data_IF_907503005175
#
_entry.id   IF_907503005175
#
_cell.length_a   1.000
_cell.length_b   1.000
_cell.length_c   1.000
_cell.angle_alpha   90.00
_cell.angle_beta   90.00
_cell.angle_gamma   90.00
#
_symmetry.space_group_name_H-M   'P 1'
#
loop_
_entity.id
_entity.type
_entity.pdbx_description
1 polymer ?
#
# COMPACT_ATOMS: atom_id res chain seq x y z
N UNK A 1 29.70 15.26 -10.34
CA UNK A 1 29.17 13.71 -10.02
C UNK A 1 29.96 13.25 -11.15
N UNK A 2 30.28 11.95 -10.63
CA UNK A 2 31.39 10.91 -12.06
C UNK A 2 30.77 9.47 -11.78
N UNK A 3 30.29 9.43 -12.97
CA UNK A 3 29.72 8.00 -13.24
C UNK A 3 30.80 6.85 -14.06
N UNK A 4 29.87 5.40 -14.52
CA UNK A 4 31.02 4.45 -14.73
C UNK A 4 30.98 4.52 -16.06
N UNK A 5 30.40 4.99 -16.85
CA UNK A 5 29.88 5.53 -18.27
C UNK A 5 31.35 6.82 -18.80
N UNK A 6 32.07 6.90 -17.63
CA UNK A 6 32.80 8.25 -18.17
C UNK A 6 32.43 9.57 -18.35
N UNK A 7 31.44 9.47 -17.50
CA UNK A 7 30.62 11.28 -17.65
C UNK A 7 30.78 11.53 -16.39
N UNK A 8 31.53 12.67 -16.46
CA UNK A 8 31.36 13.76 -15.42
C UNK A 8 30.86 15.17 -16.01
N UNK A 9 30.13 14.93 -14.87
CA UNK A 9 29.52 16.50 -14.50
C UNK A 9 30.25 17.89 -14.42
N UNK A 10 30.81 18.72 -14.67
CA UNK A 10 30.92 20.14 -14.29
C UNK A 10 30.52 20.28 -12.90
N UNK A 11 31.71 20.90 -11.98
CA UNK A 11 31.19 21.00 -10.88
C UNK A 11 30.29 22.20 -10.68
N UNK A 12 29.47 21.97 -9.74
CA UNK A 12 28.00 22.78 -9.15
C UNK A 12 28.89 23.62 -8.23
N UNK A 13 28.65 24.46 -8.21
CA UNK A 13 29.59 25.83 -7.01
C UNK A 13 31.01 26.44 -7.06
N UNK A 14 31.53 27.15 -6.40
CA UNK A 14 32.79 27.62 -6.47
C UNK A 14 33.62 26.21 -5.86
N UNK A 15 34.84 25.64 -6.12
CA UNK A 15 35.61 24.73 -5.53
C UNK A 15 36.07 25.29 -4.61
N UNK A 16 36.08 24.62 -3.27
CA UNK A 16 36.40 25.12 -1.87
C UNK A 16 37.72 24.46 -1.59
N UNK A 17 39.15 24.79 -1.07
CA UNK A 17 40.33 24.55 -0.18
C UNK A 17 39.78 23.37 0.31
N UNK A 18 38.91 22.48 0.69
CA UNK A 18 38.87 21.34 1.51
C UNK A 18 38.19 20.31 1.03
N UNK A 19 38.25 19.08 0.58
CA UNK A 19 38.09 18.27 -0.87
C UNK A 19 37.89 16.80 -0.19
N UNK A 20 36.54 16.11 -0.39
CA UNK A 20 36.13 14.77 -0.07
C UNK A 20 35.77 13.97 -1.37
N UNK A 21 35.93 13.01 -1.10
CA UNK A 21 35.82 11.75 -2.58
C UNK A 21 34.73 10.79 -1.73
N UNK A 22 33.51 10.39 -2.14
CA UNK A 22 32.59 9.31 -1.98
C UNK A 22 32.93 8.29 -2.61
N UNK A 23 33.52 7.44 -2.25
CA UNK A 23 33.93 6.35 -3.50
C UNK A 23 34.23 5.20 -3.00
N UNK A 24 33.83 4.35 -3.76
CA UNK A 24 34.39 2.83 -3.24
C UNK A 24 34.35 1.61 -4.38
N UNK A 25 35.40 0.99 -4.89
CA UNK A 25 35.41 0.71 -5.74
C UNK A 25 35.02 -1.04 -5.58
N UNK A 26 33.78 -1.37 -6.81
CA UNK A 26 33.07 -2.36 -6.98
C UNK A 26 32.07 -2.36 -6.13
N UNK A 27 31.28 -0.66 -5.39
CA UNK A 27 29.88 -0.64 -5.34
C UNK A 27 29.42 0.56 -6.36
N UNK A 28 27.61 0.25 -5.95
CA UNK A 28 27.17 1.71 -7.01
C UNK A 28 26.19 2.75 -6.07
N UNK A 29 26.63 3.59 -5.97
CA UNK A 29 25.68 4.89 -5.35
C UNK A 29 24.08 4.31 -5.35
N UNK A 30 23.44 4.39 -4.21
CA UNK A 30 21.56 4.12 -4.18
C UNK A 30 21.14 5.09 -3.56
N UNK A 31 21.23 5.99 -2.89
CA UNK A 31 20.71 7.07 -2.15
C UNK A 31 21.49 8.48 -1.61
N UNK A 32 21.51 9.33 -1.15
CA UNK A 32 21.72 10.14 -0.53
C UNK A 32 21.38 10.44 0.86
N UNK A 33 22.48 11.06 2.20
CA UNK A 33 21.62 11.59 2.83
C UNK A 33 22.48 13.23 3.68
N UNK A 34 22.05 13.88 4.33
CA UNK A 34 22.72 15.06 5.35
C UNK A 34 21.92 15.69 5.48
N UNK A 35 22.13 17.16 5.61
CA UNK A 35 21.63 18.34 6.44
C UNK A 35 21.85 19.33 5.88
N UNK A 36 20.68 20.26 5.27
CA UNK A 36 20.15 21.12 4.56
C UNK A 36 19.48 22.31 5.24
N UNK A 37 20.04 23.60 5.44
CA UNK A 37 19.42 24.88 5.57
C UNK A 37 17.87 25.25 5.14
N UNK A 38 16.69 25.67 5.60
CA UNK A 38 15.94 25.97 4.89
C UNK A 38 16.00 26.89 4.71
N UNK A 39 15.01 27.12 3.43
CA UNK A 39 15.03 28.19 2.09
C UNK A 39 14.11 30.00 2.49
N UNK A 40 13.85 29.44 3.52
CA UNK A 40 13.72 30.77 4.21
C UNK A 40 14.34 31.67 4.38
N UNK A 41 15.51 31.35 4.49
CA UNK A 41 16.74 32.66 4.84
C UNK A 41 16.92 33.28 3.27
N UNK A 42 17.50 34.81 3.26
CA UNK A 42 17.57 35.40 2.09
C UNK A 42 19.07 35.08 1.29
N UNK A 43 19.72 33.78 2.22
CA UNK A 43 20.71 33.56 1.81
C UNK A 43 20.58 32.30 0.82
N UNK A 44 19.32 31.85 0.99
CA UNK A 44 19.08 30.57 0.00
C UNK A 44 19.08 28.99 0.96
N UNK A 45 18.84 27.77 0.27
CA UNK A 45 19.00 27.02 0.70
C UNK A 45 20.59 26.19 0.84
N UNK A 46 21.38 26.10 2.07
CA UNK A 46 22.78 25.63 2.02
C UNK A 46 22.82 24.12 2.63
N UNK A 47 23.37 23.41 1.53
CA UNK A 47 23.87 22.15 1.97
C UNK A 47 24.94 22.44 3.19
N UNK A 48 25.04 21.63 4.27
CA UNK A 48 25.94 21.76 5.32
C UNK A 48 26.17 20.51 5.01
N UNK A 49 25.82 19.31 4.90
CA UNK A 49 26.72 17.84 4.97
C UNK A 49 26.24 16.66 3.72
N UNK A 50 26.71 15.98 3.49
CA UNK A 50 26.18 14.98 2.24
C UNK A 50 27.03 13.92 2.50
N UNK A 51 26.14 12.97 2.58
CA UNK A 51 26.58 11.00 2.40
C UNK A 51 25.96 10.56 1.53
N UNK A 52 26.28 9.07 0.74
CA UNK A 52 25.88 8.18 0.15
C UNK A 52 25.61 7.16 1.10
N UNK A 53 24.49 6.64 0.53
CA UNK A 53 24.36 5.29 0.67
C UNK A 53 24.82 4.31 -0.78
N UNK A 54 25.94 3.14 -0.14
CA UNK A 54 26.70 2.49 -1.06
C UNK A 54 25.98 1.47 -1.14
N UNK A 55 25.97 0.19 -2.35
CA UNK A 55 25.65 -1.17 -2.71
C UNK A 55 26.61 -1.84 -3.48
N UNK A 56 27.04 -3.24 -3.01
CA UNK A 56 28.24 -3.57 -3.87
C UNK A 56 27.98 -3.86 -5.11
N UNK A 57 28.82 -3.54 -6.25
CA UNK A 57 28.44 -4.07 -7.86
C UNK A 57 28.17 -5.67 -8.03
N UNK A 58 27.20 -6.26 -8.58
CA UNK A 58 27.05 -7.60 -8.01
C UNK A 58 25.64 -8.06 -7.17
N UNK A 59 25.37 -7.26 -6.30
CA UNK A 59 24.27 -7.20 -5.67
C UNK A 59 23.12 -6.80 -6.18
N UNK A 60 22.30 -7.60 -6.64
CA UNK A 60 20.81 -7.09 -7.29
C UNK A 60 20.46 -5.92 -6.03
N UNK A 61 20.05 -5.22 -6.86
CA UNK A 61 19.76 -3.71 -5.75
C UNK A 61 18.63 -4.47 -5.41
N UNK A 62 18.52 -4.01 -3.43
CA UNK A 62 17.43 -4.63 -2.86
C UNK A 62 16.22 -4.40 -4.08
N UNK A 63 15.24 -5.14 -3.72
CA UNK A 63 14.73 -5.21 -5.04
C UNK A 63 14.13 -3.36 -5.41
N UNK A 64 14.67 -2.60 -5.84
CA UNK A 64 13.68 -1.25 -6.47
C UNK A 64 12.02 -1.87 -6.43
N UNK A 65 11.67 -1.08 -5.24
CA UNK A 65 10.25 -2.12 -4.49
C UNK A 65 9.44 -2.58 -5.37
N UNK A 66 9.28 -3.53 -5.94
CA UNK A 66 8.78 -4.31 -6.84
C UNK A 66 7.36 -3.22 -6.90
N UNK A 67 6.94 -2.68 -8.29
CA UNK A 67 6.19 -1.45 -7.85
C UNK A 67 5.06 -2.23 -8.12
N UNK A 68 4.41 -1.63 -6.38
CA UNK A 68 2.48 -2.47 -6.70
C UNK A 68 1.73 -2.57 -7.59
N UNK A 69 1.42 -3.66 -7.63
CA UNK A 69 0.30 -3.61 -8.75
C UNK A 69 -1.32 -3.48 -8.36
N UNK A 70 -1.95 -2.39 -8.88
CA UNK A 70 -3.20 -2.21 -8.39
C UNK A 70 -3.77 -3.32 -8.78
N UNK A 71 -4.91 -4.18 -8.42
CA UNK A 71 -5.54 -5.06 -9.07
C UNK A 71 -7.04 -4.14 -8.89
N UNK A 72 -8.05 -4.51 -10.17
CA UNK A 72 -8.94 -3.42 -10.46
C UNK A 72 -10.07 -3.77 -9.64
N UNK A 73 -11.01 -3.25 -8.99
CA UNK A 73 -12.17 -3.17 -8.18
C UNK A 73 -13.48 -3.53 -8.46
N UNK A 74 -13.80 -4.34 -8.29
CA UNK A 74 -15.12 -5.40 -8.43
C UNK A 74 -16.13 -4.62 -8.03
N UNK A 75 -17.31 -5.13 -8.08
CA UNK A 75 -18.88 -4.76 -7.50
C UNK A 75 -19.18 -3.08 -8.68
N UNK A 76 -20.14 -2.77 -7.85
CA UNK A 76 -21.10 -1.91 -8.62
C UNK A 76 -20.88 -0.10 -8.68
N UNK A 77 -21.54 0.67 -9.67
CA UNK A 77 -20.46 1.96 -9.76
C UNK A 77 -21.31 2.97 -9.09
N UNK A 78 -21.90 2.71 -7.85
CA UNK A 78 -22.40 3.51 -6.80
C UNK A 78 -20.79 4.02 -5.60
N UNK A 79 -21.38 4.84 -5.01
CA UNK A 79 -20.82 5.54 -3.70
C UNK A 79 -19.56 6.43 -3.79
N UNK A 80 -18.74 7.04 -2.99
CA UNK A 80 -17.86 7.73 -3.34
C UNK A 80 -16.74 7.15 -3.50
N UNK A 81 -15.77 7.22 -4.22
CA UNK A 81 -14.13 6.27 -4.35
C UNK A 81 -14.10 6.77 -3.00
N UNK A 82 -12.74 5.79 -2.67
CA UNK A 82 -12.00 5.84 -1.81
C UNK A 82 -10.55 5.04 -2.41
N UNK A 83 -9.27 5.42 -1.91
CA UNK A 83 -8.34 4.78 -1.82
C UNK A 83 -7.45 4.63 -0.84
N UNK A 84 -6.91 3.78 0.16
CA UNK A 84 -6.35 3.69 1.05
C UNK A 84 -4.50 4.28 0.96
N UNK A 85 -4.45 3.27 -0.81
CA UNK A 85 -2.93 3.33 -0.94
C UNK A 85 -2.12 2.18 -0.88
N UNK A 86 -0.77 2.02 -0.11
CA UNK A 86 0.24 1.02 -0.90
C UNK A 86 0.38 1.37 0.64
N UNK A 87 0.94 0.07 0.95
CA UNK A 87 1.89 -0.08 2.90
C UNK A 87 2.35 -1.51 2.60
N UNK A 88 3.11 -2.02 3.99
CA UNK A 88 4.06 -3.26 3.45
C UNK A 88 3.00 -3.84 3.78
N UNK A 89 1.87 -4.19 4.37
CA UNK A 89 1.16 -4.89 4.75
C UNK A 89 -0.18 -4.72 5.70
N UNK A 90 -1.60 -5.74 5.57
CA UNK A 90 -2.36 -5.68 6.55
C UNK A 90 -2.08 -6.53 7.70
N UNK A 91 -2.24 -5.43 9.08
CA UNK A 91 -2.79 -5.70 10.13
C UNK A 91 -3.88 -6.39 11.36
N UNK A 92 -4.53 -5.44 10.62
CA UNK A 92 -6.61 -5.71 10.98
C UNK A 92 -7.36 -5.37 9.89
N UNK A 93 -7.87 -6.36 10.12
CA UNK A 93 -9.60 -6.03 9.01
C UNK A 93 -10.66 -5.53 9.74
N UNK A 94 -11.62 -4.84 9.52
CA UNK A 94 -13.05 -4.71 10.22
C UNK A 94 -13.76 -4.62 9.36
N UNK A 95 -14.98 -5.38 9.26
CA UNK A 95 -16.03 -5.44 8.55
C UNK A 95 -17.28 -4.89 9.31
N UNK A 96 -17.77 -4.02 8.73
CA UNK A 96 -19.11 -3.76 9.03
C UNK A 96 -20.40 -4.46 8.72
N UNK A 97 -21.03 -5.03 9.30
CA UNK A 97 -22.25 -5.78 8.65
C UNK A 97 -23.61 -4.80 8.20
N UNK A 98 -24.35 -4.93 7.18
CA UNK A 98 -25.72 -4.53 7.46
C UNK A 98 -26.60 -5.12 7.00
N UNK A 99 -27.75 -4.81 6.36
CA UNK A 99 -28.97 -5.51 6.41
C UNK A 99 -29.23 -5.91 5.08
N UNK A 100 -28.27 -5.61 4.04
CA UNK A 100 -28.42 -6.35 2.72
C UNK A 100 -26.91 -6.24 2.57
N UNK A 101 -25.96 -6.31 3.29
CA UNK A 101 -24.82 -6.55 2.54
C UNK A 101 -23.63 -5.84 3.69
N UNK A 102 -22.20 -5.77 3.10
CA UNK A 102 -21.15 -5.53 3.54
C UNK A 102 -21.69 -3.81 3.79
N UNK A 103 -21.42 -3.39 5.02
CA UNK A 103 -21.83 -1.58 5.51
C UNK A 103 -20.17 -0.85 5.17
N UNK A 104 -19.57 -1.36 5.95
CA UNK A 104 -18.13 -0.53 5.76
C UNK A 104 -17.12 -1.52 6.19
N UNK A 105 -16.11 -1.05 5.82
CA UNK A 105 -14.70 -1.49 5.85
C UNK A 105 -13.89 -0.83 6.53
N UNK A 106 -12.53 -0.76 7.24
CA UNK A 106 -11.57 -0.41 8.03
C UNK A 106 -10.35 -1.25 8.03
N UNK A 107 -9.14 -0.61 7.69
CA UNK A 107 -7.91 -1.52 8.17
C UNK A 107 -7.19 -0.66 8.56
N UNK A 108 -6.22 -1.76 9.26
CA UNK A 108 -4.98 -1.35 9.98
C UNK A 108 -3.61 -2.11 9.31
N UNK A 109 -2.52 -0.58 9.19
CA UNK A 109 -1.92 -1.40 8.34
C UNK A 109 -0.40 -1.20 8.74
N UNK A 110 0.74 -1.78 8.32
CA UNK A 110 2.12 -1.53 8.35
C UNK A 110 3.09 -1.03 7.33
N UNK A 111 3.99 0.12 7.88
CA UNK A 111 4.48 0.90 6.77
C UNK A 111 5.78 1.30 7.81
N UNK A 112 7.28 0.64 7.57
CA UNK A 112 7.97 0.69 8.43
C UNK A 112 7.93 -0.13 9.53
N UNK A 113 8.37 1.06 10.94
CA UNK A 113 7.82 0.34 12.11
C UNK A 113 6.92 1.02 12.53
N UNK A 114 5.70 2.38 11.70
CA UNK A 114 4.85 2.61 12.18
C UNK A 114 3.19 1.45 11.97
N UNK A 115 2.19 2.05 12.38
CA UNK A 115 0.74 1.14 12.57
C UNK A 115 -0.07 2.37 11.90
N UNK A 116 -0.66 2.68 11.32
CA UNK A 116 -1.11 3.77 10.21
C UNK A 116 -3.03 2.84 10.25
N UNK A 117 -3.32 3.74 11.18
CA UNK A 117 -4.86 3.55 11.21
C UNK A 117 -5.55 4.12 9.95
N UNK A 118 -5.97 2.97 9.19
CA UNK A 118 -6.94 3.40 7.83
C UNK A 118 -8.48 4.01 8.24
N UNK A 119 -8.94 5.31 7.62
CA UNK A 119 -10.40 5.43 6.80
C UNK A 119 -11.35 4.15 7.63
N UNK A 120 -12.68 4.37 7.84
CA UNK A 120 -13.72 3.59 7.62
C UNK A 120 -14.65 3.93 6.30
N UNK A 121 -14.41 2.78 5.46
CA UNK A 121 -15.62 3.72 4.04
C UNK A 121 -16.34 2.71 4.61
N UNK A 122 -17.53 3.43 3.95
CA UNK A 122 -18.91 3.04 4.31
C UNK A 122 -19.62 4.11 5.31
N UNK A 123 -21.05 3.28 5.68
CA UNK A 123 -21.70 4.07 7.39
C UNK A 123 -21.62 2.78 7.97
N UNK A 124 -21.40 3.10 9.07
CA UNK A 124 -21.39 2.79 10.76
C UNK A 124 -22.76 2.05 10.75
N UNK A 125 -22.11 -0.09 11.19
CA UNK A 125 -23.58 -0.59 10.93
C UNK A 125 -24.11 -0.78 12.40
N UNK A 126 -25.14 -0.79 12.86
CA UNK A 126 -26.28 -1.14 14.24
C UNK A 126 -25.78 -2.38 14.73
N UNK A 127 -25.04 -3.45 13.72
CA UNK A 127 -24.81 -4.75 13.82
C UNK A 127 -23.51 -4.50 14.54
N UNK A 128 -22.80 -3.62 14.43
CA UNK A 128 -20.99 -3.50 14.88
C UNK A 128 -20.09 -4.21 13.78
N UNK A 129 -18.85 -4.41 14.55
CA UNK A 129 -17.97 -4.83 13.55
C UNK A 129 -17.28 -5.87 13.82
N UNK A 130 -17.18 -6.37 12.95
CA UNK A 130 -16.39 -8.39 13.30
C UNK A 130 -15.10 -7.68 12.71
N UNK A 131 -14.24 -8.48 13.35
CA UNK A 131 -13.16 -7.84 13.29
C UNK A 131 -11.77 -9.45 13.32
N UNK A 132 -10.35 -9.03 12.97
CA UNK A 132 -9.40 -10.40 12.86
C UNK A 132 -8.45 -9.77 12.69
N UNK A 133 -7.09 -9.99 13.41
CA UNK A 133 -5.56 -9.56 13.63
C UNK A 133 -5.27 -10.23 13.24
N UNK A 134 -3.93 -9.71 11.96
CA UNK A 134 -3.01 -11.15 11.85
C UNK A 134 -2.04 -11.46 12.74
N UNK A 135 -1.33 -11.72 12.24
CA UNK A 135 0.04 -12.09 13.42
C UNK A 135 0.60 -11.65 12.07
N UNK A 136 1.10 -10.40 12.04
CA UNK A 136 1.92 -9.58 11.23
C UNK A 136 3.32 -9.46 11.77
N UNK A 137 4.42 -9.52 10.83
CA UNK A 137 4.21 -9.81 9.57
C UNK A 137 4.35 -11.44 9.16
N UNK A 138 4.31 -12.23 10.02
CA UNK A 138 4.56 -13.73 9.46
C UNK A 138 3.17 -14.28 8.52
N UNK A 139 1.97 -13.81 9.27
CA UNK A 139 0.63 -13.54 8.66
C UNK A 139 0.67 -12.68 7.60
N UNK A 140 -0.13 -12.53 6.38
CA UNK A 140 -0.51 -11.57 5.12
C UNK A 140 -1.65 -12.25 4.46
N UNK A 141 -2.54 -12.01 3.90
CA UNK A 141 -3.82 -11.54 2.91
C UNK A 141 -2.54 -12.37 1.65
N UNK A 142 -3.50 -12.85 1.28
CA UNK A 142 -3.13 -13.60 -0.24
C UNK A 142 -3.64 -13.58 -1.38
N UNK A 143 -4.85 -13.42 -0.70
CA UNK A 143 -6.23 -13.45 -1.59
C UNK A 143 -7.86 -12.83 -0.99
N UNK A 144 -8.81 -12.15 -1.35
CA UNK A 144 -10.08 -11.91 -1.05
C UNK A 144 -10.78 -12.43 -2.12
N UNK A 145 -11.90 -13.55 -1.74
CA UNK A 145 -12.97 -13.42 -1.87
C UNK A 145 -14.28 -13.20 -1.90
N UNK A 146 -15.38 -12.93 -2.97
CA UNK A 146 -16.26 -12.37 -2.33
C UNK A 146 -17.45 -12.35 -3.15
N UNK A 147 -18.73 -11.78 -2.97
CA UNK A 147 -19.49 -11.74 -3.97
C UNK A 147 -20.42 -10.10 -4.23
N UNK A 148 -21.00 -10.02 -5.40
CA UNK A 148 -21.61 -8.92 -5.32
C UNK A 148 -23.25 -8.90 -6.12
N UNK A 149 -24.35 -8.31 -5.63
CA UNK A 149 -25.31 -8.49 -6.69
C UNK A 149 -25.90 -7.20 -6.43
N UNK A 150 -27.07 -6.92 -7.05
CA UNK A 150 -28.31 -5.97 -7.06
C UNK A 150 -29.19 -5.82 -6.07
N UNK A 151 -29.40 -4.64 -5.55
CA UNK A 151 -30.50 -4.63 -3.92
C UNK A 151 -31.74 -5.32 -4.73
N UNK A 152 -32.47 -5.63 -4.31
CA UNK A 152 -33.86 -6.06 -4.94
C UNK A 152 -34.45 -4.56 -4.88
N UNK A 153 -35.42 -5.11 -6.20
CA UNK A 153 -36.16 -2.99 -6.46
C UNK A 153 -35.59 -1.73 -6.51
N UNK A 154 -33.63 -2.16 -6.65
CA UNK A 154 -33.02 -1.02 -7.09
C UNK A 154 -32.14 -1.67 -8.32
N UNK A 155 -31.32 -0.25 -8.71
CA UNK A 155 -30.20 -0.70 -10.09
C UNK A 155 -28.99 -0.63 -9.65
N UNK A 156 -29.05 -0.63 -7.95
CA UNK A 156 -27.60 -0.60 -6.93
C UNK A 156 -27.05 -1.81 -6.87
N UNK A 157 -25.80 -1.72 -7.56
CA UNK A 157 -25.10 -3.29 -6.91
C UNK A 157 -24.43 -2.77 -5.67
N UNK A 158 -23.98 -3.98 -4.35
CA UNK A 158 -23.19 -3.82 -3.78
C UNK A 158 -22.56 -5.10 -3.46
N UNK A 159 -21.53 -5.45 -2.95
CA UNK A 159 -20.94 -6.26 -2.08
C UNK A 159 -21.35 -6.87 -0.71
N UNK A 160 -21.79 -8.34 -1.45
CA UNK A 160 -22.89 -8.92 -0.25
C UNK A 160 -22.08 -9.54 0.84
N UNK A 161 -20.25 -9.96 0.69
CA UNK A 161 -20.11 -11.16 1.50
C UNK A 161 -18.16 -10.91 0.68
N UNK A 162 -17.46 -10.43 1.56
CA UNK A 162 -15.87 -10.80 1.68
C UNK A 162 -15.63 -11.97 2.72
N UNK A 163 -14.28 -13.01 2.27
CA UNK A 163 -13.71 -14.11 2.50
C UNK A 163 -12.30 -13.27 2.29
N UNK A 164 -11.44 -13.44 3.95
CA UNK A 164 -10.06 -13.33 3.69
C UNK A 164 -9.20 -14.24 3.55
N UNK A 165 -7.99 -15.01 2.85
CA UNK A 165 -7.39 -15.68 2.57
C UNK A 165 -5.91 -15.27 3.35
N UNK A 166 -5.30 -16.08 4.09
CA UNK A 166 -3.90 -16.05 4.41
C UNK A 166 -3.12 -16.82 3.97
N UNK A 167 -1.67 -16.84 4.27
CA UNK A 167 -0.66 -17.42 4.07
C UNK A 167 -0.99 -18.95 5.31
N UNK A 168 -1.81 -18.58 6.30
CA UNK A 168 -1.72 -19.72 7.21
C UNK A 168 -3.05 -20.19 7.53
N UNK A 169 -4.38 -19.61 7.12
CA UNK A 169 -5.99 -19.47 7.63
C UNK A 169 -6.75 -18.81 6.74
N UNK A 170 -8.06 -18.65 6.52
CA UNK A 170 -9.38 -18.31 6.37
C UNK A 170 -10.01 -17.32 7.47
N UNK A 171 -10.45 -16.40 6.64
CA UNK A 171 -11.08 -15.42 7.55
C UNK A 171 -12.57 -15.41 7.24
N UNK A 172 -13.75 -15.16 7.38
CA UNK A 172 -14.77 -15.37 7.12
C UNK A 172 -15.73 -16.64 6.96
N UNK A 173 -16.93 -16.34 5.66
CA UNK A 173 -17.69 -15.32 5.18
C UNK A 173 -18.01 -13.87 6.29
N UNK A 174 -17.47 -13.26 5.61
CA UNK A 174 -18.37 -11.47 6.77
C UNK A 174 -19.99 -11.54 5.45
N UNK A 175 -20.47 -11.52 5.84
CA UNK A 175 -22.09 -11.25 5.01
C UNK A 175 -22.35 -12.32 4.58
N UNK A 176 -23.22 -11.89 3.70
CA UNK A 176 -24.27 -13.36 3.11
C UNK A 176 -23.61 -13.76 1.56
N UNK A 177 -23.10 -15.19 1.24
CA UNK A 177 -22.66 -15.51 0.02
C UNK A 177 -23.88 -15.89 -0.93
N UNK A 178 -24.14 -14.45 -1.55
CA UNK A 178 -25.10 -14.76 -2.53
C UNK A 178 -24.72 -13.74 -3.25
N UNK A 179 -25.04 -13.95 -5.07
CA UNK A 179 -24.72 -13.32 -6.37
C UNK A 179 -23.72 -13.75 -6.63
N UNK A 180 -22.93 -12.99 -7.75
CA UNK A 180 -21.41 -13.31 -8.70
C UNK A 180 -20.51 -12.95 -7.90
N UNK A 181 -19.86 -13.89 -7.61
CA UNK A 181 -18.54 -14.35 -7.17
C UNK A 181 -17.64 -13.60 -8.24
N UNK A 182 -16.48 -13.03 -7.04
CA UNK A 182 -15.17 -12.51 -6.99
C UNK A 182 -14.13 -12.96 -6.74
N UNK A 183 -12.63 -12.86 -7.65
CA UNK A 183 -10.97 -12.88 -6.26
C UNK A 183 -10.48 -11.93 -7.18
N UNK A 184 -9.94 -11.65 -5.61
CA UNK A 184 -8.79 -10.51 -5.64
C UNK A 184 -7.93 -11.07 -5.26
N UNK A 185 -6.91 -11.66 -6.02
CA UNK A 185 -5.89 -12.29 -6.51
C UNK A 185 -4.49 -12.50 -6.80
N UNK A 186 -3.24 -12.09 -6.74
CA UNK A 186 -2.39 -12.43 -8.01
C UNK A 186 -1.30 -13.10 -7.78
N UNK A 187 -0.69 -14.11 -8.28
CA UNK A 187 0.22 -15.49 -8.05
C UNK A 187 1.15 -14.67 -7.25
N UNK A 188 1.70 -15.10 -6.45
CA UNK A 188 3.47 -14.72 -5.21
C UNK A 188 3.32 -13.42 -5.25
N UNK A 189 2.23 -12.63 -4.45
CA UNK A 189 2.16 -11.23 -4.38
C UNK A 189 0.94 -11.60 -2.95
N UNK A 190 0.48 -10.43 -1.86
CA UNK A 190 0.61 -10.20 -0.77
C UNK A 190 -0.03 -9.03 -0.97
N UNK A 191 -1.51 -8.97 -0.64
CA UNK A 191 -2.36 -8.00 -0.64
C UNK A 191 -2.02 -6.33 0.69
N UNK A 192 -1.66 -5.61 0.36
CA UNK A 192 -1.13 -4.55 1.10
C UNK A 192 -2.04 -3.20 1.92
N UNK A 193 -3.12 -2.89 0.92
CA UNK A 193 -3.57 -2.03 0.29
C UNK A 193 -5.19 -2.29 0.03
N UNK A 194 -5.87 -1.56 0.18
CA UNK A 194 -7.22 -1.37 -0.68
C UNK A 194 -7.70 -0.50 -1.15
N UNK A 195 -8.34 -0.47 -1.58
CA UNK A 195 -9.68 1.17 -2.88
C UNK A 195 -11.09 -0.07 -3.11
N UNK A 196 -11.91 0.92 -3.09
CA UNK A 196 -13.06 1.07 -4.05
C UNK A 196 -14.32 2.19 -3.50
N UNK A 197 -15.62 1.80 -3.47
CA UNK A 197 -16.47 2.90 -3.48
C UNK A 197 -17.18 2.38 -2.60
N UNK A 198 -17.87 3.26 -1.61
CA UNK A 198 -19.10 3.13 -0.70
C UNK A 198 -19.95 4.11 -0.58
N UNK A 199 -20.84 4.07 -0.37
CA UNK A 199 -21.88 4.98 0.30
C UNK A 199 -22.38 4.28 1.74
N UNK A 200 -24.14 4.39 1.93
CA UNK A 200 -24.24 3.87 3.25
C UNK A 200 -24.05 2.20 2.90
N UNK A 201 -23.46 1.46 1.60
CA UNK A 201 -22.90 0.05 1.88
C UNK A 201 -21.51 0.07 0.56
N UNK A 202 -21.20 -1.20 1.11
CA UNK A 202 -19.79 -1.12 0.04
C UNK A 202 -20.17 -1.19 -1.47
N UNK A 203 -19.87 -0.85 -2.62
CA UNK A 203 -20.08 -0.98 -3.88
C UNK A 203 -18.87 -1.51 -4.74
N UNK A 204 -18.03 -1.03 -4.46
CA UNK A 204 -16.55 -1.84 -5.08
C UNK A 204 -15.37 -2.03 -4.17
N UNK A 205 -14.97 -3.01 -4.54
CA UNK A 205 -13.78 -3.49 -3.31
C UNK A 205 -12.85 -3.75 -4.30
N UNK A 206 -11.43 -3.49 -4.37
CA UNK A 206 -10.32 -3.46 -4.82
C UNK A 206 -9.25 -3.48 -4.33
N UNK A 207 -8.14 -4.52 -4.62
CA UNK A 207 -6.82 -4.28 -3.80
C UNK A 207 -5.31 -3.37 -4.57
N UNK A 208 -4.38 -3.53 -3.50
CA UNK A 208 -2.80 -2.84 -3.87
C UNK A 208 -2.13 -4.51 -3.49
N UNK A 209 -1.31 -4.81 -4.50
CA UNK A 209 -0.73 -5.85 -4.11
C UNK A 209 0.83 -5.78 -4.84
N UNK A 210 1.87 -6.17 -3.49
CA UNK A 210 3.24 -6.47 -3.46
C UNK A 210 3.93 -8.05 -3.69
N UNK A 211 5.24 -8.49 -4.23
CA UNK A 211 5.49 -9.70 -4.33
C UNK A 211 5.81 -10.17 -2.93
N UNK A 212 5.77 -11.37 -2.55
CA UNK A 212 6.20 -11.81 -1.69
C UNK A 212 7.54 -11.97 -1.80
N UNK A 213 8.30 -11.81 -1.04
CA UNK A 213 9.79 -11.88 -0.60
C UNK A 213 10.11 -12.72 -0.17
#
# INVERSE_FOLDING_TARGET
>A
FKTNKNRTSDPFGLEGSTRFVLKEEGYKITGFHGRASDSTTDAGAIIHAIGVYIAPLGTIPLTPAEPSKKLDAIGGDGGASWNDGVFDGVRKVSIGQAQDGVGAVKFVYGKGAEVVVGAEHGASTKLGFEEFELDYPSEYITAVDGTYDKIFGSETTIINMLRFKTNKQTYGPFGLEAGTAFVLKEEGYKIVGFHGSAGDLLHKFGAHVLPIN
#
